data_IF_396281754699
#
_entry.id   IF_396281754699
#
_cell.length_a   1.000
_cell.length_b   1.000
_cell.length_c   1.000
_cell.angle_alpha   90.00
_cell.angle_beta   90.00
_cell.angle_gamma   90.00
#
_symmetry.space_group_name_H-M   'P 1'
#
loop_
_entity.id
_entity.type
_entity.pdbx_description
1 polymer ?
#
# COMPACT_ATOMS: atom_id res chain seq x y z
N UNK A 1 44.05 16.27 -1.10
CA UNK A 1 43.43 15.26 -0.50
C UNK A 1 41.87 15.03 0.44
N UNK A 2 42.28 16.13 1.40
CA UNK A 2 41.62 16.34 2.39
C UNK A 2 39.82 16.15 2.03
N UNK A 3 39.60 17.76 1.15
CA UNK A 3 38.54 17.69 0.21
C UNK A 3 37.62 16.78 -0.43
N UNK A 4 38.56 15.89 -0.71
CA UNK A 4 37.75 14.46 -1.60
C UNK A 4 37.03 13.74 -0.53
N UNK A 5 37.18 13.59 0.84
CA UNK A 5 36.76 12.70 1.78
C UNK A 5 35.62 13.80 2.22
N UNK A 6 35.37 15.13 2.50
CA UNK A 6 34.42 15.78 2.62
C UNK A 6 33.47 16.21 1.61
N UNK A 7 33.34 15.85 0.26
CA UNK A 7 32.76 15.80 -0.77
C UNK A 7 31.78 14.34 -0.09
N UNK A 8 32.59 13.55 -0.44
CA UNK A 8 31.70 12.10 -0.32
C UNK A 8 30.81 11.46 0.75
N UNK A 9 31.44 12.74 2.00
CA UNK A 9 30.61 12.82 3.14
C UNK A 9 29.72 13.55 2.94
N UNK A 10 29.49 14.61 2.15
CA UNK A 10 28.55 15.54 1.93
C UNK A 10 27.90 14.54 1.02
N UNK A 11 27.64 14.22 0.20
CA UNK A 11 27.09 13.29 -1.14
C UNK A 11 26.24 12.14 -0.03
N UNK A 12 27.17 11.54 0.71
CA UNK A 12 26.00 10.71 1.72
C UNK A 12 24.87 10.94 2.12
N UNK A 13 25.07 12.02 3.23
CA UNK A 13 24.28 12.47 3.72
C UNK A 13 22.71 13.18 2.82
N UNK A 14 23.02 13.74 1.45
CA UNK A 14 21.81 13.87 0.62
C UNK A 14 20.95 12.68 0.28
N UNK A 15 21.68 11.41 0.28
CA UNK A 15 20.85 10.16 -0.45
C UNK A 15 19.91 9.55 1.03
N UNK A 16 20.92 10.00 2.24
CA UNK A 16 19.73 9.54 3.20
C UNK A 16 19.02 10.30 3.79
N UNK A 17 18.67 11.92 3.42
CA UNK A 17 17.40 12.64 3.91
C UNK A 17 16.32 12.07 2.36
N UNK A 18 16.79 11.51 1.20
CA UNK A 18 15.68 11.75 -0.04
C UNK A 18 14.74 9.94 0.51
N UNK A 19 14.97 9.27 1.31
CA UNK A 19 14.29 7.89 1.70
C UNK A 19 13.17 8.06 2.32
N UNK A 20 13.11 9.32 3.03
CA UNK A 20 12.12 9.80 3.95
C UNK A 20 10.68 9.52 3.89
N UNK A 21 10.08 9.40 2.58
CA UNK A 21 8.34 9.99 2.19
C UNK A 21 8.15 8.89 0.77
N UNK A 22 8.91 7.89 1.17
CA UNK A 22 8.55 7.07 -0.03
C UNK A 22 7.70 5.87 1.16
N UNK A 23 6.60 5.22 0.06
CA UNK A 23 6.24 3.37 0.58
C UNK A 23 6.90 2.68 -0.77
N UNK A 24 6.80 1.65 -0.05
CA UNK A 24 6.95 0.24 -0.78
C UNK A 24 5.18 -0.34 -0.03
N UNK A 25 4.89 -1.06 -1.65
CA UNK A 25 3.72 -2.16 -1.16
C UNK A 25 4.10 -3.41 -1.51
N UNK A 26 3.75 -4.07 -0.48
CA UNK A 26 4.07 -5.74 -0.51
C UNK A 26 2.74 -6.17 -0.53
N UNK A 27 2.41 -7.09 -1.37
CA UNK A 27 1.33 -7.56 -1.55
C UNK A 27 1.11 -9.07 -2.25
N UNK A 28 0.31 -9.95 -1.55
CA UNK A 28 0.44 -11.21 -1.26
C UNK A 28 -0.65 -12.02 -1.72
N UNK A 29 -1.21 -13.16 -2.20
CA UNK A 29 -2.74 -13.67 -2.26
C UNK A 29 -2.62 -15.06 -2.78
N UNK A 30 -3.35 -15.52 -2.00
CA UNK A 30 -3.48 -17.03 -2.06
C UNK A 30 -4.91 -17.17 -2.94
N UNK A 31 -5.33 -16.50 -3.51
CA UNK A 31 -6.59 -16.09 -4.85
C UNK A 31 -5.84 -16.30 -6.29
N UNK A 32 -5.59 -17.97 -6.40
CA UNK A 32 -5.68 -18.09 -7.99
C UNK A 32 -5.74 -17.15 -8.96
N UNK A 33 -7.67 -16.72 -8.91
CA UNK A 33 -8.10 -15.88 -9.89
C UNK A 33 -7.08 -14.90 -10.33
N UNK A 34 -6.46 -14.11 -8.91
CA UNK A 34 -5.90 -12.89 -9.40
C UNK A 34 -4.31 -12.72 -9.86
N UNK A 35 -4.26 -14.76 -10.22
CA UNK A 35 -2.56 -14.40 -10.87
C UNK A 35 -2.81 -14.05 -12.00
N UNK A 36 -1.82 -13.36 -12.52
CA UNK A 36 -1.54 -12.75 -13.87
C UNK A 36 -2.85 -11.27 -14.49
N UNK A 37 -3.26 -10.80 -13.29
CA UNK A 37 -4.16 -9.60 -13.52
C UNK A 37 -3.38 -8.38 -13.25
N UNK A 38 -3.94 -7.45 -13.53
CA UNK A 38 -3.49 -6.14 -13.22
C UNK A 38 -4.19 -5.42 -11.79
N UNK A 39 -3.48 -4.82 -11.12
CA UNK A 39 -4.05 -4.50 -10.03
C UNK A 39 -3.45 -2.93 -10.30
N UNK A 40 -4.58 -1.90 -9.71
CA UNK A 40 -4.63 -0.37 -9.60
C UNK A 40 -4.83 -0.03 -8.43
N UNK A 41 -3.92 1.01 -8.09
CA UNK A 41 -4.01 1.75 -6.75
C UNK A 41 -5.09 3.35 -7.38
N UNK A 42 -5.60 3.38 -6.79
CA UNK A 42 -6.50 4.73 -7.57
C UNK A 42 -6.52 5.92 -6.25
N UNK A 43 -6.63 6.61 -6.46
CA UNK A 43 -7.34 8.22 -5.22
C UNK A 43 -8.50 9.06 -5.67
N UNK A 44 -9.26 9.47 -4.69
CA UNK A 44 -9.81 10.01 -5.38
C UNK A 44 -9.49 11.89 -5.58
N UNK A 45 -10.05 12.35 -6.35
CA UNK A 45 -9.73 13.36 -7.07
C UNK A 45 -10.98 13.98 -7.60
N UNK A 46 -11.59 15.18 -6.13
CA UNK A 46 -12.84 15.72 -6.75
C UNK A 46 -13.89 14.74 -6.82
N UNK A 47 -14.52 14.60 -7.82
CA UNK A 47 -15.55 13.23 -8.05
C UNK A 47 -15.09 12.34 -9.09
N UNK A 48 -13.64 12.67 -9.22
CA UNK A 48 -13.27 10.97 -9.92
C UNK A 48 -12.15 10.35 -9.23
N UNK A 49 -12.04 9.03 -9.82
CA UNK A 49 -10.26 8.22 -8.82
C UNK A 49 -9.64 8.01 -10.12
N UNK A 50 -8.07 8.72 -9.71
CA UNK A 50 -7.33 8.84 -10.22
C UNK A 50 -6.19 7.62 -9.99
N UNK A 51 -6.34 6.91 -11.40
CA UNK A 51 -5.19 5.72 -11.15
C UNK A 51 -3.98 6.64 -11.14
N UNK A 52 -2.56 6.25 -9.97
CA UNK A 52 -1.98 6.43 -9.44
C UNK A 52 -0.47 5.30 -9.25
N UNK A 53 -0.56 4.19 -9.52
CA UNK A 53 0.01 3.06 -9.72
C UNK A 53 -0.56 2.06 -10.07
N UNK A 54 -0.04 0.90 -10.74
CA UNK A 54 -0.63 -0.71 -11.23
C UNK A 54 0.55 -1.46 -10.69
N UNK A 55 0.27 -3.05 -10.75
CA UNK A 55 1.17 -4.28 -10.41
C UNK A 55 -0.10 -5.37 -10.99
N UNK A 56 0.90 -6.03 -11.64
CA UNK A 56 0.54 -7.39 -12.34
C UNK A 56 1.33 -8.78 -10.29
N UNK A 57 0.15 -9.33 -10.88
CA UNK A 57 -0.10 -10.26 -9.20
C UNK A 57 1.04 -11.22 -10.60
N UNK A 58 1.83 -11.69 -10.19
CA UNK A 58 2.72 -12.82 -10.59
C UNK A 58 3.35 -14.21 -9.25
N UNK A 59 2.71 -15.31 -9.55
CA UNK A 59 2.65 -16.38 -8.46
C UNK A 59 2.37 -15.85 -7.06
N UNK A 60 1.48 -14.93 -6.83
CA UNK A 60 0.75 -14.41 -6.06
C UNK A 60 1.20 -13.45 -5.02
N UNK A 61 1.81 -12.78 -6.25
CA UNK A 61 2.69 -11.50 -5.22
C UNK A 61 2.87 -10.44 -6.38
N UNK A 62 2.39 -9.19 -5.47
CA UNK A 62 2.70 -7.90 -6.30
C UNK A 62 3.12 -6.99 -5.47
N UNK A 63 4.03 -5.95 -6.24
CA UNK A 63 4.90 -4.68 -5.25
C UNK A 63 4.40 -3.33 -6.37
N UNK A 64 4.55 -2.08 -5.23
CA UNK A 64 4.24 -0.80 -5.92
C UNK A 64 5.77 -0.04 -5.19
N UNK A 65 5.99 0.75 -5.70
CA UNK A 65 6.46 1.29 -4.65
C UNK A 65 6.85 3.14 -5.26
N UNK A 66 6.63 4.15 -4.47
CA UNK A 66 6.78 5.46 -4.75
C UNK A 66 6.82 6.79 -4.01
N UNK A 67 6.72 7.77 -4.21
CA UNK A 67 6.74 8.76 -3.65
C UNK A 67 5.67 9.30 -2.98
N UNK A 68 5.48 10.07 -2.16
CA UNK A 68 4.43 10.94 -1.43
C UNK A 68 4.52 12.19 -0.85
N UNK A 69 3.65 12.91 -0.96
CA UNK A 69 3.96 14.49 -0.32
C UNK A 69 3.43 14.38 1.18
N UNK A 70 2.35 13.60 0.80
CA UNK A 70 1.21 13.19 2.70
C UNK A 70 0.37 11.63 2.64
N UNK A 71 0.29 11.28 3.84
CA UNK A 71 -0.60 10.29 3.20
C UNK A 71 -1.92 10.24 2.36
N UNK A 72 -2.80 9.33 2.30
CA UNK A 72 -4.03 9.59 0.95
C UNK A 72 -4.72 8.34 1.13
N UNK A 73 -5.83 8.30 1.55
CA UNK A 73 -6.65 7.47 1.41
C UNK A 73 -6.95 6.93 0.08
N UNK A 74 -6.82 5.28 -0.18
CA UNK A 74 -6.70 5.16 -1.62
C UNK A 74 -7.44 4.00 -1.77
N UNK A 75 -7.78 3.15 -2.76
CA UNK A 75 -8.54 1.76 -2.99
C UNK A 75 -7.42 1.06 -4.22
N UNK A 76 -7.63 -0.22 -3.94
CA UNK A 76 -7.26 -0.84 -4.69
C UNK A 76 -8.20 -1.36 -6.02
N UNK A 77 -7.82 -1.50 -6.96
CA UNK A 77 -8.99 -2.27 -7.77
C UNK A 77 -7.97 -3.47 -8.82
N UNK A 78 -9.14 -3.97 -9.07
CA UNK A 78 -8.80 -4.99 -10.10
C UNK A 78 -10.07 -4.57 -11.62
N UNK A 79 -9.74 -4.64 -12.50
CA UNK A 79 -10.19 -3.50 -13.83
C UNK A 79 -10.99 -2.46 -13.14
N UNK A 80 -12.66 -2.45 -13.24
CA UNK A 80 -13.49 -1.50 -12.48
C UNK A 80 -13.59 -1.83 -11.27
N UNK A 81 -13.58 -3.34 -10.66
CA UNK A 81 -13.86 -3.58 -9.85
C UNK A 81 -13.13 -2.93 -8.14
N UNK A 82 -13.74 -2.13 -7.21
CA UNK A 82 -12.70 -1.78 -6.06
C UNK A 82 -13.01 -2.91 -5.03
N UNK A 83 -11.47 -3.33 -5.26
CA UNK A 83 -11.51 -4.52 -4.13
C UNK A 83 -11.39 -3.85 -2.36
N UNK A 84 -10.70 -3.00 -2.27
CA UNK A 84 -10.63 -2.41 -0.74
C UNK A 84 -10.45 -1.23 -0.50
N UNK A 85 -10.25 -0.59 0.46
CA UNK A 85 -9.55 0.81 0.46
C UNK A 85 -8.51 0.72 1.36
N UNK A 86 -7.72 1.40 1.01
CA UNK A 86 -6.29 1.86 2.46
C UNK A 86 -5.69 2.62 2.34
N UNK A 87 -4.61 2.93 3.27
CA UNK A 87 -3.88 4.06 2.99
C UNK A 87 -2.61 4.22 2.66
N UNK A 88 -2.34 4.85 1.75
CA UNK A 88 -1.00 5.32 1.00
C UNK A 88 -0.29 5.94 1.92
N UNK A 89 0.83 5.77 2.54
CA UNK A 89 1.63 6.31 3.88
C UNK A 89 2.58 5.89 3.59
N UNK A 90 3.49 6.54 4.36
CA UNK A 90 5.37 6.35 4.39
C UNK A 90 5.73 5.02 5.15
N UNK A 91 6.53 4.11 4.48
CA UNK A 91 7.04 3.04 5.06
C UNK A 91 6.65 1.91 4.25
N UNK A 92 6.93 0.52 4.71
CA UNK A 92 6.58 -0.73 4.33
C UNK A 92 4.92 -1.11 4.43
N UNK A 93 4.35 -1.14 3.57
CA UNK A 93 3.05 -1.65 3.52
C UNK A 93 2.66 -2.87 2.98
N UNK A 94 2.04 -3.91 3.88
CA UNK A 94 1.60 -5.00 3.45
C UNK A 94 0.14 -5.61 3.48
N UNK A 95 -0.42 -5.92 1.95
CA UNK A 95 -1.28 -6.34 1.61
C UNK A 95 -1.61 -7.79 1.61
N UNK A 96 -1.90 -8.64 1.83
CA UNK A 96 -2.44 -10.01 2.14
C UNK A 96 -4.03 -9.94 1.89
N UNK A 97 -4.04 -10.53 0.72
CA UNK A 97 -5.53 -10.94 -0.03
C UNK A 97 -6.03 -12.67 0.13
N UNK A 98 -6.55 -13.02 0.91
CA UNK A 98 -7.29 -14.41 0.76
C UNK A 98 -8.40 -14.57 0.20
N UNK A 99 -9.10 -16.17 0.18
CA UNK A 99 -10.68 -16.15 0.02
C UNK A 99 -11.67 -15.78 0.95
N UNK A 100 -11.02 -15.88 2.45
CA UNK A 100 -12.18 -15.13 3.34
C UNK A 100 -12.05 -13.69 3.75
N UNK A 101 -10.64 -13.31 3.85
CA UNK A 101 -10.67 -11.41 4.12
C UNK A 101 -9.13 -11.44 3.10
N UNK A 102 -9.17 -9.87 3.54
CA UNK A 102 -7.96 -8.74 2.99
C UNK A 102 -7.74 -8.20 4.32
N UNK A 103 -6.47 -7.94 4.38
CA UNK A 103 -5.98 -7.51 5.42
C UNK A 103 -4.66 -6.56 4.73
N UNK A 104 -4.83 -4.97 5.50
CA UNK A 104 -3.26 -4.38 5.17
C UNK A 104 -3.17 -3.77 6.62
N UNK A 105 -1.76 -3.79 6.45
CA UNK A 105 -0.81 -3.73 8.14
C UNK A 105 0.48 -3.38 7.49
N UNK A 106 1.68 -2.90 8.66
CA UNK A 106 2.64 -2.58 8.73
C UNK A 106 3.16 -1.30 8.87
N UNK A 107 1.96 -0.48 8.50
CA UNK A 107 2.27 0.95 8.86
C UNK A 107 0.80 1.75 9.93
N UNK A 108 1.09 2.50 10.85
CA UNK A 108 0.00 3.24 11.75
C UNK A 108 -1.01 3.53 11.10
N UNK A 109 -1.68 3.84 10.17
CA UNK A 109 -3.21 4.37 9.84
C UNK A 109 -3.57 2.87 8.77
N UNK A 110 -2.96 2.27 8.44
CA UNK A 110 -3.63 1.01 7.90
C UNK A 110 -3.78 -0.15 9.11
N UNK A 111 -2.83 -0.10 10.14
CA UNK A 111 -3.28 -0.93 11.25
C UNK A 111 -4.36 -0.67 11.90
N UNK A 112 -4.93 0.58 12.24
CA UNK A 112 -6.03 1.53 12.98
C UNK A 112 -6.78 0.74 11.81
N UNK A 113 -6.66 1.07 10.66
CA UNK A 113 -8.10 1.04 9.69
C UNK A 113 -8.25 0.12 10.00
N UNK A 114 -7.89 -1.61 9.60
CA UNK A 114 -8.17 -2.83 9.59
C UNK A 114 -8.16 -3.33 11.32
N UNK A 115 -7.62 -2.84 12.40
CA UNK A 115 -8.17 -3.33 13.54
C UNK A 115 -9.64 -2.71 13.72
N UNK A 116 -10.23 -1.84 12.94
CA UNK A 116 -11.85 -1.18 13.01
C UNK A 116 -12.25 -1.95 12.20
N UNK A 117 -11.96 -2.36 10.87
CA UNK A 117 -12.82 -3.13 10.38
C UNK A 117 -12.88 -4.78 10.67
N UNK A 118 -11.61 -5.11 11.42
CA UNK A 118 -12.12 -6.48 12.11
C UNK A 118 -13.22 -6.58 13.47
N UNK A 119 -13.03 -5.62 13.99
CA UNK A 119 -14.17 -5.28 15.38
C UNK A 119 -15.76 -5.10 14.53
N UNK A 120 -15.82 -4.03 13.44
CA UNK A 120 -17.20 -3.75 13.10
C UNK A 120 -17.57 -4.96 12.37
N UNK A 121 -16.75 -6.29 11.69
CA UNK A 121 -16.97 -7.43 11.11
C UNK A 121 -17.37 -8.37 12.77
N UNK A 122 -16.80 -8.31 13.17
CA UNK A 122 -17.20 -9.94 14.71
C UNK A 122 -18.25 -8.79 15.05
N UNK A 123 -18.48 -7.72 14.93
CA UNK A 123 -20.44 -7.25 15.96
C UNK A 123 -21.30 -7.13 15.20
N UNK A 124 -21.02 -7.34 13.35
CA UNK A 124 -22.04 -7.58 12.12
C UNK A 124 -22.58 -9.07 12.75
N UNK A 125 -21.54 -9.80 12.60
CA UNK A 125 -21.41 -11.59 12.60
C UNK A 125 -22.81 -11.61 14.31
N UNK A 126 -22.13 -10.92 15.10
CA UNK A 126 -22.75 -11.12 16.52
C UNK A 126 -24.10 -10.74 16.16
N UNK A 127 -24.51 -9.61 15.46
CA UNK A 127 -26.45 -9.31 15.21
C UNK A 127 -26.62 -10.14 14.43
N UNK A 128 -26.09 -11.13 13.61
CA UNK A 128 -27.37 -11.93 12.92
C UNK A 128 -27.19 -13.48 14.01
N UNK A 129 -26.49 -13.60 15.45
CA UNK A 129 -26.82 -14.62 15.98
C UNK A 129 -27.86 -14.44 16.93
#
# INVERSE_FOLDING_TARGET
MSMNKLFFSVVSLLTLTSCASEYKIEGSSSVSRLDGKMLFIKVPDGDRMVKVDSAEVIHGIFKMEGVLDSSVIASLYMDDINIMPFVIEKGKIAINIDNARIVVSGTPLNDRLYDFVGKKTSLDDRAYE
#
